data_IF_690031086231
#
_entry.id   IF_690031086231
#
_cell.length_a   1.000
_cell.length_b   1.000
_cell.length_c   1.000
_cell.angle_alpha   90.00
_cell.angle_beta   90.00
_cell.angle_gamma   90.00
#
_symmetry.space_group_name_H-M   'P 1'
#
loop_
_entity.id
_entity.type
_entity.pdbx_description
1 polymer ?
#
# COMPACT_ATOMS: atom_id res chain seq x y z
N UNK A 1 -24.73 -19.77 14.68
CA UNK A 1 -23.70 -20.03 13.63
C UNK A 1 -21.87 -20.19 13.99
N UNK A 2 -21.75 -21.45 14.33
CA UNK A 2 -20.09 -21.58 14.60
C UNK A 2 -19.32 -21.54 13.32
N UNK A 3 -18.68 -20.11 13.23
CA UNK A 3 -17.78 -19.91 11.68
C UNK A 3 -16.60 -21.37 12.46
N UNK A 4 -16.10 -22.26 11.52
CA UNK A 4 -15.29 -23.16 11.37
C UNK A 4 -13.70 -22.50 10.44
N UNK A 5 -12.99 -21.76 10.59
CA UNK A 5 -11.39 -21.32 10.29
C UNK A 5 -10.97 -22.60 10.39
N UNK A 6 -10.69 -22.58 8.64
CA UNK A 6 -9.54 -23.64 7.86
C UNK A 6 -8.78 -23.78 8.82
N UNK A 7 -8.15 -24.95 8.87
CA UNK A 7 -6.53 -25.15 9.53
C UNK A 7 -5.33 -24.50 8.62
N UNK A 8 -5.49 -24.27 7.25
CA UNK A 8 -4.96 -23.83 6.53
C UNK A 8 -4.66 -22.21 6.64
N UNK A 9 -5.23 -21.54 7.41
CA UNK A 9 -4.71 -19.56 7.69
C UNK A 9 -4.38 -19.42 8.69
N UNK A 10 -3.06 -19.66 8.71
CA UNK A 10 -1.84 -19.34 9.89
C UNK A 10 -2.09 -17.87 9.60
N UNK A 11 -2.29 -16.83 10.80
CA UNK A 11 -2.33 -15.82 11.11
C UNK A 11 -0.60 -15.11 11.28
N UNK A 12 -0.12 -14.37 9.89
CA UNK A 12 1.21 -13.80 9.94
C UNK A 12 1.59 -13.38 11.27
N UNK A 13 2.44 -14.09 11.88
CA UNK A 13 2.80 -13.24 13.43
C UNK A 13 3.40 -11.83 13.42
N UNK A 14 2.65 -11.13 14.06
CA UNK A 14 2.81 -9.66 13.99
C UNK A 14 3.77 -9.92 14.68
N UNK A 15 5.20 -9.17 14.17
CA UNK A 15 6.16 -8.79 15.38
C UNK A 15 6.13 -8.16 16.56
N UNK A 16 7.04 -8.39 17.56
CA UNK A 16 6.91 -7.64 19.13
C UNK A 16 7.11 -6.15 18.85
N UNK A 17 7.80 -5.85 17.77
CA UNK A 17 7.89 -4.74 17.77
C UNK A 17 7.82 -4.12 16.73
N UNK A 18 8.00 -2.86 16.31
CA UNK A 18 7.72 -2.31 14.63
C UNK A 18 9.23 -2.80 14.27
N UNK A 19 9.89 -4.05 13.45
CA UNK A 19 11.07 -3.83 12.36
C UNK A 19 11.14 -2.55 11.61
N UNK A 20 11.98 -1.71 11.53
CA UNK A 20 11.91 -0.95 10.46
C UNK A 20 11.72 -1.28 9.24
N UNK A 21 10.89 -0.70 8.34
CA UNK A 21 10.55 -1.20 7.16
C UNK A 21 9.71 -2.36 6.99
N UNK A 22 9.26 -3.24 7.91
CA UNK A 22 8.40 -4.40 7.79
C UNK A 22 7.35 -4.19 6.81
N UNK A 23 6.11 -2.93 7.06
CA UNK A 23 5.05 -3.01 5.84
C UNK A 23 5.49 -2.58 4.98
N UNK A 24 6.81 -2.15 4.77
CA UNK A 24 7.04 -1.89 2.99
C UNK A 24 8.00 -3.41 2.51
N UNK A 25 7.89 -4.43 3.52
CA UNK A 25 8.57 -5.40 3.01
C UNK A 25 7.40 -6.57 2.63
N UNK A 26 6.74 -6.66 3.64
CA UNK A 26 5.19 -6.90 3.65
C UNK A 26 4.36 -6.41 1.72
N UNK A 27 4.49 -4.72 1.75
CA UNK A 27 3.92 -4.17 0.64
C UNK A 27 4.58 -5.04 -0.46
N UNK A 28 5.64 -5.43 -0.61
CA UNK A 28 6.68 -5.54 -1.76
C UNK A 28 6.15 -7.04 -2.42
N UNK A 29 5.99 -7.79 -1.27
CA UNK A 29 5.44 -9.49 -1.43
C UNK A 29 4.43 -9.71 -1.49
N UNK A 30 3.43 -8.92 -1.30
CA UNK A 30 2.02 -8.86 -1.79
C UNK A 30 2.00 -7.86 -3.33
N UNK A 31 2.41 -7.31 -3.40
CA UNK A 31 2.96 -6.55 -5.05
C UNK A 31 2.97 -7.52 -5.92
N UNK A 32 4.16 -8.46 -5.46
CA UNK A 32 4.75 -9.14 -6.46
C UNK A 32 3.62 -10.19 -6.37
N UNK A 33 2.92 -10.96 -5.45
CA UNK A 33 2.02 -11.82 -5.48
C UNK A 33 1.26 -11.94 -6.16
N UNK A 34 0.26 -10.29 -6.23
CA UNK A 34 -0.63 -9.83 -7.06
C UNK A 34 -0.37 -9.39 -8.20
N UNK A 35 1.01 -9.90 -8.85
CA UNK A 35 1.63 -9.04 -10.32
C UNK A 35 1.49 -7.49 -10.46
N UNK A 36 1.30 -6.88 -9.54
CA UNK A 36 1.25 -5.92 -9.95
C UNK A 36 2.59 -4.95 -10.47
N UNK A 37 2.32 -4.50 -11.88
CA UNK A 37 3.38 -4.02 -12.61
C UNK A 37 4.22 -2.79 -11.95
N UNK A 38 4.91 -3.00 -10.88
CA UNK A 38 6.06 -1.91 -10.08
C UNK A 38 7.47 -2.23 -9.99
N UNK A 39 8.16 -1.65 -9.93
CA UNK A 39 9.56 -1.72 -9.07
C UNK A 39 9.57 -1.75 -7.85
N UNK A 40 9.36 -2.59 -6.98
CA UNK A 40 9.49 -2.38 -5.76
C UNK A 40 10.31 -2.21 -5.21
N UNK A 41 11.70 -1.45 -5.48
CA UNK A 41 12.83 -1.09 -5.44
C UNK A 41 12.25 0.32 -4.94
N UNK A 42 11.62 0.80 -5.78
CA UNK A 42 11.01 2.82 -5.36
C UNK A 42 9.94 2.82 -4.29
N UNK A 43 9.76 1.62 -3.69
CA UNK A 43 9.39 1.76 -2.05
C UNK A 43 9.77 2.37 -1.13
N UNK A 44 9.43 3.73 -0.69
CA UNK A 44 10.36 4.28 0.75
C UNK A 44 11.27 5.22 0.03
N UNK A 45 11.11 5.31 -1.53
CA UNK A 45 11.93 6.54 -2.43
C UNK A 45 10.78 7.86 -2.73
N UNK A 46 11.14 8.89 -2.32
CA UNK A 46 10.24 10.18 -2.23
C UNK A 46 10.36 10.46 -3.73
N UNK A 47 8.79 10.56 -4.08
CA UNK A 47 8.85 10.81 -5.68
C UNK A 47 9.65 10.15 -6.76
N UNK A 48 9.56 9.12 -6.55
CA UNK A 48 10.21 8.07 -7.36
C UNK A 48 9.84 7.39 -8.54
N UNK A 49 8.43 8.45 -9.48
CA UNK A 49 7.89 8.26 -10.16
C UNK A 49 8.06 9.40 -11.39
N UNK A 50 8.72 9.95 -12.25
CA UNK A 50 8.83 11.20 -12.57
C UNK A 50 7.42 10.94 -13.40
N UNK A 51 7.62 10.04 -14.62
CA UNK A 51 6.42 9.81 -15.55
C UNK A 51 4.94 9.46 -14.81
N UNK A 52 4.64 9.23 -13.54
CA UNK A 52 3.79 9.16 -12.86
C UNK A 52 3.46 7.98 -12.03
N UNK A 53 2.95 7.77 -11.18
CA UNK A 53 2.68 6.75 -10.16
C UNK A 53 2.49 6.63 -9.00
N UNK A 54 1.61 6.29 -7.78
CA UNK A 54 1.86 6.08 -6.46
C UNK A 54 2.82 6.18 -5.44
N UNK A 55 3.26 6.83 -4.99
CA UNK A 55 4.82 7.15 -4.18
C UNK A 55 4.38 6.86 -2.49
N UNK A 56 5.16 5.77 -1.53
CA UNK A 56 4.83 5.83 -0.18
C UNK A 56 6.21 5.85 0.28
N UNK A 57 6.41 7.12 1.33
CA UNK A 57 7.69 6.99 2.30
C UNK A 57 7.19 8.00 3.44
N UNK A 58 8.18 7.78 4.70
CA UNK A 58 8.15 8.25 5.52
C UNK A 58 8.96 9.86 5.43
N UNK A 59 8.06 10.54 6.48
CA UNK A 59 8.55 11.64 6.59
C UNK A 59 7.99 12.09 7.49
N UNK A 60 9.53 12.32 8.87
CA UNK A 60 9.68 12.60 10.24
C UNK A 60 8.60 11.43 10.52
N UNK A 61 7.76 11.64 11.27
CA UNK A 61 7.02 10.86 12.23
C UNK A 61 5.69 9.86 11.73
N UNK A 62 5.48 10.77 10.29
CA UNK A 62 4.18 9.97 9.68
C UNK A 62 4.66 9.28 8.40
N UNK A 63 3.96 8.41 7.72
CA UNK A 63 3.73 8.04 6.23
C UNK A 63 2.74 8.80 5.85
N UNK A 64 3.37 9.41 3.98
CA UNK A 64 2.80 9.79 3.05
C UNK A 64 2.56 8.63 2.01
N UNK A 65 1.44 8.69 1.81
CA UNK A 65 1.14 8.05 0.34
C UNK A 65 0.53 8.81 -0.96
N UNK A 66 1.21 9.34 -1.89
CA UNK A 66 0.62 10.22 -3.07
C UNK A 66 0.65 9.98 -4.16
N UNK A 67 0.12 10.45 -5.45
CA UNK A 67 0.68 10.46 -6.45
C UNK A 67 1.06 11.37 -7.26
N UNK A 68 2.24 10.94 -7.80
CA UNK A 68 3.58 11.83 -8.13
C UNK A 68 3.71 11.69 -9.38
N UNK A 69 3.71 12.81 -9.92
CA UNK A 69 3.76 13.08 -11.66
C UNK A 69 4.33 14.26 -12.11
N UNK A 70 5.65 14.41 -12.86
CA UNK A 70 5.95 15.76 -13.53
C UNK A 70 6.46 16.77 -12.03
N UNK A 71 7.05 15.91 -11.11
CA UNK A 71 7.40 16.49 -9.58
C UNK A 71 6.29 17.06 -9.22
N UNK A 72 5.29 16.80 -9.42
CA UNK A 72 4.14 17.21 -8.56
C UNK A 72 3.50 16.39 -7.81
N UNK A 73 2.96 16.30 -6.54
CA UNK A 73 2.39 15.66 -5.37
C UNK A 73 1.16 15.77 -5.71
N UNK A 74 -0.03 14.72 -5.82
CA UNK A 74 -1.29 15.15 -5.51
C UNK A 74 -2.04 13.74 -4.70
N UNK A 75 -3.37 14.25 -4.34
CA UNK A 75 -3.83 13.18 -3.57
C UNK A 75 -3.30 12.75 -2.30
N UNK A 76 -2.68 13.54 -1.31
CA UNK A 76 -1.85 13.00 -0.10
C UNK A 76 -2.25 12.65 0.49
N UNK A 77 -2.39 11.18 1.25
CA UNK A 77 -3.02 10.82 2.71
C UNK A 77 -1.79 10.40 3.70
N UNK A 78 -2.37 10.83 4.61
CA UNK A 78 -1.15 10.71 5.77
C UNK A 78 -1.60 9.89 7.28
N UNK A 79 -0.21 9.02 7.33
CA UNK A 79 -0.51 8.31 8.38
C UNK A 79 0.37 7.90 9.36
N UNK A 80 -0.07 7.57 10.86
CA UNK A 80 0.88 7.45 12.08
C UNK A 80 1.23 5.64 11.55
N UNK A 81 0.85 5.00 11.42
CA UNK A 81 0.72 3.73 11.02
C UNK A 81 1.43 2.83 9.45
N UNK A 82 2.88 2.48 9.54
CA UNK A 82 3.11 2.29 8.35
C UNK A 82 2.29 1.12 7.72
N UNK A 83 2.10 0.03 8.99
CA UNK A 83 0.61 -0.49 8.01
C UNK A 83 -0.62 -0.22 7.17
N UNK A 84 -1.15 0.96 8.06
CA UNK A 84 -2.49 1.49 7.27
C UNK A 84 -2.10 2.09 5.76
N UNK A 85 -0.73 3.04 5.87
CA UNK A 85 0.01 3.23 4.56
C UNK A 85 0.04 2.44 3.92
N UNK A 86 0.68 1.50 3.30
CA UNK A 86 1.06 0.10 3.19
C UNK A 86 -0.20 -0.07 3.06
N UNK A 87 -1.13 -0.35 3.48
CA UNK A 87 -2.92 -1.22 2.67
C UNK A 87 -3.03 -0.15 2.16
N UNK A 88 -3.47 1.20 2.30
CA UNK A 88 -3.46 2.16 1.48
C UNK A 88 -3.78 2.56 -0.28
N UNK A 89 -1.78 2.07 0.26
CA UNK A 89 -0.81 2.39 -0.95
C UNK A 89 -1.44 1.03 -2.07
N UNK A 90 -2.04 -0.34 -1.57
CA UNK A 90 -2.03 -1.76 -1.92
C UNK A 90 -3.31 -1.24 -2.58
N UNK A 91 -4.02 -0.94 -1.89
CA UNK A 91 -5.57 -0.66 -2.37
C UNK A 91 -5.55 0.52 -3.61
N UNK A 92 -4.67 1.49 -3.63
CA UNK A 92 -4.42 2.57 -4.62
C UNK A 92 -4.34 1.83 -5.46
N UNK A 93 -2.92 0.73 -6.13
CA UNK A 93 -2.21 0.29 -6.93
C UNK A 93 -3.58 -1.03 -7.48
N UNK A 94 -4.38 -1.75 -6.94
CA UNK A 94 -5.51 -2.94 -7.08
C UNK A 94 -6.99 -2.14 -7.12
N UNK A 95 -6.97 -1.52 -6.78
CA UNK A 95 -8.45 -0.54 -7.14
C UNK A 95 -8.74 -0.13 -8.38
N UNK A 96 -7.49 0.51 -8.81
CA UNK A 96 -7.40 2.03 -9.90
C UNK A 96 -8.59 3.05 -9.74
N UNK A 97 -8.41 3.61 -8.44
CA UNK A 97 -10.08 4.44 -7.96
C UNK A 97 -9.54 5.42 -8.78
N UNK A 98 -10.34 5.52 -9.58
CA UNK A 98 -11.14 6.69 -10.44
C UNK A 98 -11.17 8.18 -9.76
N UNK A 99 -10.09 8.76 -8.87
CA UNK A 99 -9.77 9.59 -8.16
C UNK A 99 -11.33 10.34 -8.13
N UNK A 100 -12.15 8.95 -7.84
CA UNK A 100 -12.99 9.77 -6.35
C UNK A 100 -12.84 9.45 -4.99
N UNK A 101 -13.44 10.59 -4.10
CA UNK A 101 -13.18 10.67 -2.86
C UNK A 101 -14.29 9.56 -2.08
N UNK A 102 -15.24 9.08 -3.56
CA UNK A 102 -16.42 8.24 -2.54
C UNK A 102 -15.81 6.52 -2.82
N UNK A 103 -14.67 5.98 -3.32
CA UNK A 103 -13.85 4.86 -3.79
C UNK A 103 -13.35 4.74 -2.44
N UNK A 104 -12.71 5.05 -1.45
CA UNK A 104 -12.18 4.90 -0.25
C UNK A 104 -12.75 3.67 0.70
N UNK A 105 -12.49 2.35 0.68
CA UNK A 105 -13.28 1.65 0.79
C UNK A 105 -13.80 0.52 0.11
N UNK A 106 -14.03 0.92 -1.03
CA UNK A 106 -14.52 0.06 -2.13
C UNK A 106 -13.17 -1.16 -2.51
N UNK A 107 -13.95 -2.49 -2.43
CA UNK A 107 -12.91 -3.83 -2.98
C UNK A 107 -13.27 -3.48 -4.10
N UNK A 108 -11.90 -3.94 -4.52
CA UNK A 108 -11.42 -3.89 -5.66
C UNK A 108 -11.97 -5.09 -6.46
N UNK A 109 -12.60 -4.72 -7.92
CA UNK A 109 -13.31 -6.15 -8.29
C UNK A 109 -12.36 -6.70 -9.41
N UNK A 110 -11.62 -7.59 -9.06
CA UNK A 110 -11.23 -8.57 -9.79
C UNK A 110 -11.34 -8.51 -10.89
N UNK A 111 -10.66 -8.09 -12.36
CA UNK A 111 -11.27 -8.96 -13.31
C UNK A 111 -10.86 -9.95 -13.99
N UNK A 112 -11.51 -11.24 -13.76
CA UNK A 112 -11.23 -12.39 -14.54
C UNK A 112 -11.09 -12.72 -15.54
#
# INVERSE_FOLDING_TARGET
MKIEWSDLYEFVQTPPGPTENWALKELAEELQRLKVDIDVRLLGIPDAFPDGGWCIHQEDDVWLVYHCERGRRSGPAIFTSSFDAANFYLWCRVAEPKAGNSDVGRLPRLKG
#
